data_IF_184292987589
#
_entry.id   IF_184292987589
#
_cell.length_a   1.000
_cell.length_b   1.000
_cell.length_c   1.000
_cell.angle_alpha   90.00
_cell.angle_beta   90.00
_cell.angle_gamma   90.00
#
_symmetry.space_group_name_H-M   'P 1'
#
loop_
_entity.id
_entity.type
_entity.pdbx_description
1 polymer ?
#
# COMPACT_ATOMS: atom_id res chain seq x y z
N UNK A 1 11.81 -10.67 -22.90
CA UNK A 1 10.53 -10.17 -22.49
C UNK A 1 9.95 -11.04 -21.90
N UNK A 2 9.09 -10.90 -20.87
CA UNK A 2 8.40 -12.06 -20.07
C UNK A 2 6.77 -12.11 -20.36
N UNK A 3 6.47 -13.13 -20.76
CA UNK A 3 5.31 -13.79 -21.19
C UNK A 3 4.15 -13.68 -20.51
N UNK A 4 3.34 -12.59 -20.65
CA UNK A 4 1.85 -12.41 -19.86
C UNK A 4 1.54 -13.49 -20.17
N UNK A 5 0.64 -14.67 -19.34
CA UNK A 5 0.34 -15.50 -19.17
C UNK A 5 -1.94 -14.58 -18.87
N UNK A 6 -2.62 -14.26 -19.74
CA UNK A 6 -3.89 -13.99 -19.23
C UNK A 6 -4.46 -15.45 -18.29
N UNK A 7 -4.69 -15.30 -16.89
CA UNK A 7 -5.91 -16.10 -16.41
C UNK A 7 -5.53 -16.57 -15.02
N UNK A 8 -4.52 -15.66 -14.39
CA UNK A 8 -4.62 -15.73 -12.87
C UNK A 8 -4.36 -14.49 -12.22
N UNK A 9 -5.31 -14.09 -11.74
CA UNK A 9 -5.48 -13.01 -10.66
C UNK A 9 -4.93 -13.04 -9.89
N UNK A 10 -3.86 -12.33 -8.85
CA UNK A 10 -3.66 -12.66 -7.68
C UNK A 10 -4.52 -12.52 -6.62
N UNK A 11 -4.80 -13.36 -5.66
CA UNK A 11 -6.26 -12.89 -4.64
C UNK A 11 -4.80 -13.10 -3.20
N UNK A 12 -5.41 -12.23 -2.65
CA UNK A 12 -4.30 -12.09 -1.56
C UNK A 12 -4.99 -11.80 -0.06
N UNK A 13 -5.62 -13.03 0.95
CA UNK A 13 -5.73 -12.75 1.81
C UNK A 13 -5.04 -13.12 3.28
N UNK A 14 -5.04 -11.73 3.71
CA UNK A 14 -4.56 -11.76 5.37
C UNK A 14 -5.00 -12.21 6.35
N UNK A 15 -5.80 -12.96 7.07
CA UNK A 15 -6.60 -13.46 8.17
C UNK A 15 -6.28 -12.56 9.19
N UNK A 16 -6.64 -12.05 10.31
CA UNK A 16 -6.72 -11.15 11.29
C UNK A 16 -5.95 -11.74 12.73
N UNK A 17 -6.50 -12.91 12.50
CA UNK A 17 -5.49 -13.78 13.12
C UNK A 17 -4.51 -14.64 12.74
N UNK A 18 -3.97 -13.99 11.67
CA UNK A 18 -2.71 -14.79 10.95
C UNK A 18 -1.55 -14.65 12.15
N UNK A 19 0.09 -15.47 11.32
CA UNK A 19 1.33 -15.03 12.00
C UNK A 19 1.78 -13.40 11.45
N UNK A 20 2.49 -12.73 12.37
CA UNK A 20 3.14 -12.07 12.03
C UNK A 20 4.42 -11.91 12.50
N UNK A 21 5.02 -10.85 11.37
CA UNK A 21 6.87 -10.82 11.55
C UNK A 21 7.55 -10.35 12.46
N UNK A 22 8.50 -10.50 12.81
CA UNK A 22 9.29 -9.80 14.09
C UNK A 22 9.20 -8.32 14.72
N UNK A 23 8.92 -7.46 13.17
CA UNK A 23 8.91 -6.20 12.97
C UNK A 23 7.48 -5.73 13.14
N UNK A 24 6.43 -6.68 12.87
CA UNK A 24 4.73 -6.20 12.65
C UNK A 24 3.60 -6.91 13.53
N UNK A 25 3.19 -5.91 14.33
CA UNK A 25 2.02 -6.83 15.18
C UNK A 25 0.66 -7.31 14.46
N UNK A 26 0.93 -7.27 13.07
CA UNK A 26 -0.51 -7.21 12.23
C UNK A 26 0.16 -8.36 10.92
N UNK A 27 -0.41 -8.87 10.65
CA UNK A 27 -0.63 -10.32 9.78
C UNK A 27 -0.43 -9.57 8.43
N UNK A 28 0.19 -9.89 7.64
CA UNK A 28 -0.13 -9.89 6.08
C UNK A 28 0.49 -10.42 4.88
N UNK A 29 -0.38 -10.50 3.95
CA UNK A 29 0.12 -11.11 2.41
C UNK A 29 0.46 -10.11 1.48
N UNK A 30 1.69 -9.94 1.09
CA UNK A 30 2.49 -9.07 0.69
C UNK A 30 3.49 -9.29 -0.12
N UNK A 31 2.88 -8.96 -1.60
CA UNK A 31 4.25 -8.82 -2.41
C UNK A 31 5.28 -7.71 -2.52
N UNK A 32 6.66 -8.17 -2.08
CA UNK A 32 7.83 -7.21 -1.86
C UNK A 32 9.05 -7.11 -3.21
N UNK A 33 8.59 -5.75 -3.73
CA UNK A 33 9.63 -5.60 -4.74
C UNK A 33 10.91 -6.17 -4.34
N UNK A 34 11.72 -6.86 -5.52
CA UNK A 34 13.37 -7.33 -5.51
C UNK A 34 14.08 -6.21 -5.59
N UNK A 35 13.33 -5.16 -6.62
CA UNK A 35 14.40 -4.03 -7.05
C UNK A 35 14.16 -2.70 -5.85
N UNK A 36 15.09 -2.58 -5.20
CA UNK A 36 15.53 -1.40 -4.50
C UNK A 36 15.66 -0.16 -5.29
N UNK A 37 15.42 1.11 -4.92
CA UNK A 37 15.74 2.35 -5.32
C UNK A 37 16.09 3.25 -3.82
N UNK A 38 16.72 4.54 -4.30
CA UNK A 38 17.02 5.52 -3.39
C UNK A 38 15.57 6.76 -3.52
N UNK A 39 15.25 6.50 -2.64
CA UNK A 39 13.75 7.63 -2.60
C UNK A 39 14.16 9.35 -2.90
N UNK A 40 13.69 9.87 -3.58
CA UNK A 40 13.53 11.13 -3.85
C UNK A 40 14.67 11.54 -5.12
N UNK A 41 15.03 10.37 -5.87
CA UNK A 41 16.59 10.65 -6.81
C UNK A 41 15.95 10.09 -7.81
N UNK A 42 15.43 9.26 -7.66
CA UNK A 42 14.60 8.18 -9.18
C UNK A 42 13.31 8.26 -9.40
N UNK A 43 13.09 8.51 -10.71
CA UNK A 43 11.51 8.26 -10.76
C UNK A 43 11.09 7.02 -10.44
N UNK A 44 10.70 5.71 -9.63
CA UNK A 44 9.83 4.58 -9.72
C UNK A 44 8.63 4.67 -9.45
N UNK A 45 7.13 4.05 -9.82
CA UNK A 45 5.85 3.92 -9.94
C UNK A 45 5.60 2.74 -9.58
N UNK A 46 4.78 2.05 -8.67
CA UNK A 46 3.87 1.27 -8.53
C UNK A 46 2.56 1.37 -9.06
N UNK A 47 2.24 1.17 -9.98
CA UNK A 47 0.43 0.97 -10.01
C UNK A 47 -0.08 -0.47 -9.84
N UNK A 48 -1.22 -0.47 -9.24
CA UNK A 48 -2.19 -1.63 -9.44
C UNK A 48 -3.69 -1.63 -9.05
N UNK A 49 -4.47 -2.43 -10.11
CA UNK A 49 -6.03 -2.62 -10.20
C UNK A 49 -6.41 -3.37 -9.77
N UNK A 50 -7.58 -2.86 -8.59
CA UNK A 50 -7.74 -4.00 -7.54
C UNK A 50 -9.22 -4.19 -7.15
N UNK A 51 -9.53 -4.85 -5.89
CA UNK A 51 -11.46 -5.36 -5.54
C UNK A 51 -10.61 -5.34 -4.39
N UNK A 52 -11.12 -4.72 -2.82
CA UNK A 52 -11.06 -5.20 -2.06
C UNK A 52 -12.93 -5.79 -1.73
N UNK A 53 -12.60 -6.87 -1.31
CA UNK A 53 -13.83 -8.19 -1.24
C UNK A 53 -14.68 -8.05 0.51
N UNK A 54 -13.47 -7.76 1.45
CA UNK A 54 -13.64 -8.20 2.82
C UNK A 54 -12.50 -7.48 3.26
N UNK A 55 -12.62 -6.34 4.18
CA UNK A 55 -11.85 -5.87 5.93
C UNK A 55 -12.15 -6.37 6.87
N UNK A 56 -11.09 -6.64 7.26
CA UNK A 56 -10.96 -7.21 9.29
C UNK A 56 -12.29 -6.75 9.89
N UNK A 57 -12.70 -6.53 10.73
CA UNK A 57 -14.06 -6.44 11.10
C UNK A 57 -14.04 -5.17 12.42
N UNK A 58 -13.15 -5.08 13.25
CA UNK A 58 -12.65 -4.28 13.96
C UNK A 58 -12.32 -2.87 13.32
N UNK A 59 -11.29 -2.68 12.70
CA UNK A 59 -10.83 -1.49 12.07
C UNK A 59 -10.96 -1.27 10.53
N UNK A 60 -11.86 -2.17 10.30
CA UNK A 60 -12.07 -1.97 8.83
C UNK A 60 -10.89 -1.28 7.57
N UNK A 61 -9.94 -1.62 7.96
CA UNK A 61 -8.82 -0.76 7.56
C UNK A 61 -7.75 -2.32 7.12
N UNK A 62 -7.47 -1.84 6.12
CA UNK A 62 -6.33 -2.80 5.57
C UNK A 62 -5.44 -1.80 4.58
N UNK A 63 -3.59 -1.79 4.22
CA UNK A 63 -3.07 -1.03 3.70
C UNK A 63 -2.50 -1.94 2.06
N UNK A 64 -2.96 -1.57 1.22
CA UNK A 64 -2.77 -2.06 0.14
C UNK A 64 -1.59 -1.87 -0.92
N UNK A 65 -0.51 -0.92 -0.48
CA UNK A 65 0.33 -0.79 -1.70
C UNK A 65 1.09 0.37 -0.20
N UNK A 66 2.66 0.37 -0.81
CA UNK A 66 3.37 0.70 0.67
C UNK A 66 4.42 1.05 -0.70
N UNK A 67 5.29 2.04 -0.10
CA UNK A 67 6.75 2.47 0.01
C UNK A 67 7.48 2.35 1.15
N UNK A 68 8.20 1.22 0.88
CA UNK A 68 8.80 0.81 2.35
C UNK A 68 10.34 0.56 2.54
N UNK A 69 11.15 1.60 3.44
CA UNK A 69 12.38 1.49 3.85
C UNK A 69 13.20 -0.47 3.49
N UNK A 70 14.00 0.07 2.53
CA UNK A 70 15.35 -1.58 2.65
C UNK A 70 16.42 -0.98 3.25
N UNK A 71 17.17 -2.33 3.57
CA UNK A 71 18.32 -1.57 4.57
C UNK A 71 18.65 -1.38 5.69
N UNK A 72 19.07 -0.63 6.27
CA UNK A 72 18.96 0.30 7.48
C UNK A 72 17.96 0.33 7.78
N UNK A 73 16.66 1.08 7.34
CA UNK A 73 15.48 1.51 7.51
C UNK A 73 14.20 0.01 7.24
N UNK A 74 14.73 -1.14 7.31
CA UNK A 74 13.81 -2.30 6.86
C UNK A 74 12.52 -2.62 7.05
N UNK A 75 12.26 -1.87 8.65
CA UNK A 75 11.60 -2.01 9.51
C UNK A 75 10.66 -0.63 9.28
N UNK A 76 10.85 0.09 8.67
CA UNK A 76 10.00 1.16 8.63
C UNK A 76 8.90 1.51 7.02
N UNK A 77 8.09 1.10 6.81
CA UNK A 77 6.86 1.89 5.77
C UNK A 77 6.77 2.98 5.68
N UNK A 78 6.83 4.19 4.99
CA UNK A 78 6.81 5.95 5.37
C UNK A 78 5.66 5.92 4.00
N UNK A 79 5.27 5.24 3.18
CA UNK A 79 4.02 5.78 2.51
C UNK A 79 3.19 4.29 2.63
N UNK A 80 1.96 4.48 3.00
CA UNK A 80 0.98 3.58 3.26
C UNK A 80 -0.54 3.64 2.62
N UNK A 81 -0.86 3.34 1.29
CA UNK A 81 -2.05 3.31 1.06
C UNK A 81 -3.08 2.35 1.77
N UNK A 82 -4.09 3.18 2.45
CA UNK A 82 -5.08 2.74 3.01
C UNK A 82 -6.49 2.65 2.02
N UNK A 83 -7.43 1.55 2.38
CA UNK A 83 -8.40 1.12 2.10
C UNK A 83 -9.29 1.24 3.66
N UNK A 84 -10.26 1.93 3.52
CA UNK A 84 -10.79 1.95 5.05
C UNK A 84 -12.06 2.64 5.10
N UNK A 85 -12.83 0.78 4.93
CA UNK A 85 -14.20 1.14 4.85
C UNK A 85 -14.99 1.96 3.67
N UNK A 86 -14.19 1.97 2.63
CA UNK A 86 -14.60 2.47 1.43
C UNK A 86 -13.55 3.68 1.07
N UNK A 87 -13.09 4.30 2.31
CA UNK A 87 -12.24 5.79 1.61
C UNK A 87 -10.94 5.32 1.49
N UNK A 88 -10.43 5.57 0.41
CA UNK A 88 -8.73 5.80 0.05
C UNK A 88 -7.94 6.87 0.66
N UNK A 89 -6.84 6.68 1.07
CA UNK A 89 -6.20 7.82 1.97
C UNK A 89 -4.61 7.35 1.60
N UNK A 90 -4.01 8.20 1.36
CA UNK A 90 -2.37 7.97 1.78
C UNK A 90 -1.70 8.57 2.88
N UNK A 91 -1.21 7.90 3.56
CA UNK A 91 -0.03 8.46 5.07
C UNK A 91 1.17 8.24 4.79
N UNK A 92 1.84 9.39 4.87
CA UNK A 92 2.74 9.40 4.56
C UNK A 92 3.92 10.34 6.07
N UNK A 93 4.52 9.16 6.54
CA UNK A 93 5.58 9.43 7.87
C UNK A 93 6.32 10.58 7.31
N UNK A 94 6.62 11.38 8.88
CA UNK A 94 7.55 12.17 8.64
C UNK A 94 8.86 11.92 9.04
N UNK A 95 9.19 11.10 10.07
CA UNK A 95 10.34 10.26 10.86
C UNK A 95 10.61 9.28 10.76
N UNK A 96 11.52 8.90 10.71
CA UNK A 96 11.57 6.58 10.79
C UNK A 96 11.56 6.27 12.37
N UNK A 97 10.95 7.34 12.83
CA UNK A 97 10.73 6.37 14.42
C UNK A 97 9.30 7.62 14.85
N UNK A 98 8.41 7.09 15.68
CA UNK A 98 7.15 7.83 15.55
C UNK A 98 5.98 7.36 15.32
N UNK A 99 5.38 8.48 15.56
CA UNK A 99 3.88 8.58 14.76
C UNK A 99 3.74 9.89 13.84
N UNK A 100 4.60 10.44 13.59
CA UNK A 100 4.10 11.42 12.85
C UNK A 100 4.32 11.18 11.39
N UNK A 101 2.98 11.89 10.96
CA UNK A 101 2.57 11.39 10.18
C UNK A 101 1.88 12.42 9.21
N UNK A 102 1.62 12.79 7.90
CA UNK A 102 0.61 13.67 6.93
C UNK A 102 -0.65 12.28 6.23
N UNK A 103 -1.89 12.90 6.12
CA UNK A 103 -2.57 11.87 5.98
C UNK A 103 -3.24 13.18 4.57
N UNK A 104 -3.00 12.24 3.43
CA UNK A 104 -3.58 12.53 2.10
C UNK A 104 -5.08 12.09 1.33
N UNK A 105 -5.98 12.54 1.88
CA UNK A 105 -7.43 11.77 1.35
C UNK A 105 -7.05 11.77 -0.30
N UNK A 106 -7.76 11.12 -0.90
CA UNK A 106 -8.17 10.54 -2.42
C UNK A 106 -9.28 10.10 -2.86
N UNK A 107 -10.12 9.49 -2.15
CA UNK A 107 -11.26 8.91 -2.68
C UNK A 107 -12.27 8.61 -1.29
N UNK A 108 -13.49 8.78 -1.37
CA UNK A 108 -14.41 7.86 -0.40
C UNK A 108 -15.76 7.45 -1.15
N UNK A 109 -16.23 6.57 -0.38
CA UNK A 109 -17.56 5.38 -1.13
C UNK A 109 -17.10 5.11 -2.02
N UNK A 110 -15.76 3.93 -2.14
CA UNK A 110 -15.37 2.88 -2.98
C UNK A 110 -15.97 1.95 -2.55
N UNK A 111 -16.75 1.27 -2.74
CA UNK A 111 -18.00 0.01 -1.94
C UNK A 111 -16.48 -1.41 -2.50
N UNK A 112 -17.35 -2.11 -1.36
CA UNK A 112 -16.40 -3.54 -1.54
C UNK A 112 -16.93 -4.43 -2.66
N UNK A 113 -15.82 -5.11 -3.42
CA UNK A 113 -16.41 -5.71 -4.45
C UNK A 113 -16.12 -5.04 -6.30
N UNK A 114 -15.61 -3.72 -6.01
CA UNK A 114 -15.98 -2.72 -6.67
C UNK A 114 -14.24 -2.61 -7.21
N UNK A 115 -14.12 -2.92 -8.73
CA UNK A 115 -12.32 -2.37 -9.39
C UNK A 115 -12.08 -0.59 -9.04
N UNK A 116 -11.18 -0.11 -8.42
CA UNK A 116 -10.47 0.88 -8.47
C UNK A 116 -8.99 0.98 -8.67
N UNK A 117 -8.31 1.71 -9.19
CA UNK A 117 -6.85 2.06 -9.69
C UNK A 117 -6.17 2.69 -8.89
N UNK A 118 -5.02 2.52 -8.33
CA UNK A 118 -3.72 3.15 -7.47
C UNK A 118 -3.02 3.47 -8.37
N UNK A 119 -2.05 4.66 -7.73
CA UNK A 119 -0.49 4.45 -8.64
C UNK A 119 -0.22 5.38 -7.23
N UNK A 120 1.16 5.20 -6.94
CA UNK A 120 2.06 5.62 -5.94
C UNK A 120 3.53 5.85 -6.20
N UNK A 121 4.23 7.19 -6.84
CA UNK A 121 4.95 7.68 -7.40
C UNK A 121 5.52 8.41 -6.58
N UNK A 122 7.32 8.04 -6.65
CA UNK A 122 8.55 8.36 -6.66
C UNK A 122 8.77 9.21 -8.09
N UNK A 123 8.75 10.99 -7.70
CA UNK A 123 8.84 11.73 -8.94
C UNK A 123 10.45 11.94 -9.10
N UNK A 124 11.60 11.33 -8.33
CA UNK A 124 12.88 11.74 -8.64
C UNK A 124 13.15 12.67 -8.56
N UNK A 125 12.74 14.02 -7.95
CA UNK A 125 12.53 15.25 -7.72
C UNK A 125 12.68 15.42 -6.27
N UNK A 126 12.86 14.64 -5.07
CA UNK A 126 11.64 14.78 -3.73
C UNK A 126 10.82 14.85 -3.53
N UNK A 127 9.76 14.91 -4.30
CA UNK A 127 8.42 14.84 -4.22
C UNK A 127 7.72 13.36 -4.75
N UNK A 128 6.63 13.63 -4.63
CA UNK A 128 5.98 12.37 -4.46
C UNK A 128 5.07 12.59 -5.07
N UNK A 129 4.18 11.24 -5.48
CA UNK A 129 2.64 11.59 -6.70
C UNK A 129 2.16 10.44 -6.65
N UNK A 130 0.85 10.06 -5.72
CA UNK A 130 -0.25 9.55 -5.23
C UNK A 130 -1.91 9.56 -5.98
N UNK A 131 -1.94 8.60 -6.30
CA UNK A 131 -3.40 9.10 -6.56
C UNK A 131 -3.98 7.67 -6.79
N UNK A 132 -5.58 7.87 -6.83
CA UNK A 132 -6.52 6.29 -7.14
C UNK A 132 -7.72 7.11 -8.03
N UNK A 133 -8.28 6.07 -8.57
CA UNK A 133 -8.97 6.39 -9.53
C UNK A 133 -10.19 4.93 -9.55
N UNK A 134 -11.69 5.53 -9.37
CA UNK A 134 -13.00 5.05 -9.10
C UNK A 134 -13.54 5.37 -10.24
N UNK A 135 -14.56 4.69 -10.85
CA UNK A 135 -15.40 4.74 -11.57
C UNK A 135 -15.22 6.21 -12.88
N UNK A 136 -13.69 6.05 -13.13
CA UNK A 136 -13.07 7.47 -14.17
C UNK A 136 -12.85 8.87 -13.37
N UNK A 137 -13.41 8.57 -12.08
CA UNK A 137 -12.78 9.84 -11.45
C UNK A 137 -11.27 9.61 -10.60
N UNK A 138 -10.63 10.27 -11.09
CA UNK A 138 -9.27 10.26 -10.25
C UNK A 138 -9.18 11.64 -9.32
N UNK A 139 -8.84 11.45 -8.09
CA UNK A 139 -8.35 12.08 -7.25
C UNK A 139 -6.30 11.82 -7.11
N UNK A 140 -5.76 13.16 -7.00
CA UNK A 140 -4.37 12.73 -6.59
C UNK A 140 -4.21 13.73 -5.52
N UNK A 141 -2.79 12.99 -5.02
CA UNK A 141 -2.30 14.15 -4.16
C UNK A 141 -0.89 13.99 -4.20
N UNK A 142 0.29 15.06 -4.23
CA UNK A 142 1.38 15.28 -3.95
C UNK A 142 2.04 15.25 -2.66
N UNK A 143 3.14 14.84 -2.29
CA UNK A 143 3.59 15.27 -0.90
C UNK A 143 5.30 15.46 -0.81
N UNK A 144 6.05 15.95 -0.07
CA UNK A 144 8.00 15.96 -0.74
C UNK A 144 7.73 14.06 0.04
N UNK A 145 9.13 13.89 -0.32
CA UNK A 145 9.79 12.84 0.45
C UNK A 145 10.31 13.12 1.38
N UNK A 146 10.01 12.84 2.62
CA UNK A 146 10.64 13.34 4.08
C UNK A 146 12.05 13.27 3.99
N UNK A 147 12.63 14.56 4.79
CA UNK A 147 13.90 14.52 5.09
C UNK A 147 14.45 13.33 5.58
N UNK A 148 14.02 12.57 6.61
CA UNK A 148 14.37 11.42 7.37
C UNK A 148 14.09 10.22 6.24
N UNK A 149 14.26 10.62 4.77
CA UNK A 149 13.81 9.32 4.26
C UNK A 149 14.18 9.16 2.86
N UNK A 150 14.90 10.75 2.69
CA UNK A 150 15.54 11.54 1.22
C UNK A 150 17.10 10.57 1.22
N UNK A 151 16.97 9.95 -0.19
CA UNK A 151 18.70 9.40 0.16
C UNK A 151 18.64 8.44 0.83
N UNK A 152 17.37 7.32 1.15
CA UNK A 152 17.53 6.36 1.84
C UNK A 152 17.01 5.11 0.96
N UNK A 153 17.23 4.02 0.66
CA UNK A 153 17.23 2.81 0.09
C UNK A 153 15.76 2.35 0.48
N UNK A 154 14.98 2.01 -0.77
CA UNK A 154 13.62 2.05 -0.45
C UNK A 154 12.95 0.70 -1.60
N UNK A 155 12.03 0.56 -1.55
CA UNK A 155 11.11 -0.45 -2.28
C UNK A 155 9.58 -0.31 -2.17
N UNK A 156 8.94 -0.63 -3.72
CA UNK A 156 7.73 -0.92 -3.10
C UNK A 156 7.05 -1.83 -2.48
N UNK A 157 5.64 -2.18 -2.10
CA UNK A 157 5.13 -3.39 -1.27
C UNK A 157 3.82 -3.21 -1.54
N UNK A 158 3.13 -4.21 -2.00
CA UNK A 158 1.87 -4.35 -2.78
C UNK A 158 1.03 -5.40 -2.49
N UNK A 159 -0.50 -5.22 -1.62
CA UNK A 159 -1.01 -7.02 -1.07
C UNK A 159 -2.19 -6.38 0.07
N UNK A 160 -2.35 -7.13 0.93
CA UNK A 160 -3.19 -6.72 1.92
C UNK A 160 -2.18 -6.85 3.97
N UNK A 161 -1.86 -5.32 4.11
CA UNK A 161 -1.42 -5.31 5.25
C UNK A 161 -2.50 -5.07 6.22
N UNK A 162 -3.10 -5.89 6.84
CA UNK A 162 -4.09 -5.44 7.70
C UNK A 162 -3.67 -5.21 8.97
N UNK A 163 -4.92 -4.00 9.07
CA UNK A 163 -4.92 -3.05 10.25
C UNK A 163 -5.31 -3.48 11.39
N UNK A 164 -6.15 -4.52 11.79
CA UNK A 164 -6.82 -4.90 12.67
C UNK A 164 -5.86 -4.96 14.32
N UNK A 165 -6.72 -4.94 15.24
CA UNK A 165 -6.04 -4.80 16.83
C UNK A 165 -6.21 -6.21 17.13
N UNK A 166 -7.60 -7.09 16.68
CA UNK A 166 -7.98 -8.60 17.37
C UNK A 166 -9.00 -8.82 16.29
N UNK A 167 -8.98 -10.40 15.98
CA UNK A 167 -9.72 -10.54 15.35
C UNK A 167 -10.94 -11.62 15.78
N UNK A 168 -12.19 -11.08 15.27
CA UNK A 168 -14.00 -11.36 15.59
C UNK A 168 -13.85 -12.76 15.35
N UNK A 169 -13.56 -13.35 14.71
CA UNK A 169 -13.51 -15.00 13.92
C UNK A 169 -12.59 -15.73 13.55
N UNK A 170 -12.57 -16.69 12.70
CA UNK A 170 -11.39 -17.58 12.17
C UNK A 170 -11.62 -16.55 10.56
N UNK A 171 -12.68 -16.45 10.67
CA UNK A 171 -12.69 -16.02 8.96
C UNK A 171 -12.42 -14.33 9.01
N UNK A 172 -12.21 -13.54 9.73
CA UNK A 172 -12.14 -12.21 10.08
C UNK A 172 -10.96 -11.71 9.71
N UNK A 173 -10.72 -11.02 8.80
CA UNK A 173 -9.40 -9.97 8.00
C UNK A 173 -9.63 -9.48 6.52
N UNK A 174 -8.82 -9.32 5.78
CA UNK A 174 -8.80 -8.65 4.18
C UNK A 174 -8.94 -9.39 3.35
N UNK A 175 -9.44 -9.36 2.44
CA UNK A 175 -9.59 -9.57 1.08
C UNK A 175 -8.55 -9.18 -0.41
N UNK A 176 -8.29 -9.30 -0.64
CA UNK A 176 -8.54 -8.25 -2.14
C UNK A 176 -7.78 -8.91 -3.01
N UNK A 177 -8.28 -8.91 -4.18
CA UNK A 177 -8.05 -9.34 -5.58
C UNK A 177 -7.05 -8.37 -6.72
N UNK A 178 -6.05 -8.66 -6.91
CA UNK A 178 -5.48 -7.99 -7.99
C UNK A 178 -5.71 -8.24 -9.57
N UNK A 179 -5.99 -7.13 -10.12
CA UNK A 179 -6.34 -7.43 -12.17
C UNK A 179 -5.03 -7.22 -12.61
N UNK A 180 -4.21 -6.07 -12.01
CA UNK A 180 -2.87 -5.56 -12.81
C UNK A 180 -1.65 -4.74 -11.73
N UNK A 181 -0.77 -5.35 -11.53
CA UNK A 181 0.18 -4.63 -11.07
C UNK A 181 1.57 -4.48 -11.81
N UNK A 182 2.10 -3.46 -11.62
CA UNK A 182 2.90 -2.95 -12.51
C UNK A 182 3.66 -1.88 -12.17
N UNK A 183 5.29 -2.54 -11.97
CA UNK A 183 6.68 -1.25 -11.44
C UNK A 183 7.34 -0.85 -12.65
N UNK A 184 7.51 0.31 -12.59
CA UNK A 184 7.86 1.60 -13.56
C UNK A 184 9.82 2.06 -12.94
#
# INVERSE_FOLDING_TARGET
MADHRPGRQPHVLAPAAGATTKNSKSPRSELISLTDFTAGEEQRSLTASLAVSQVPSDSRDIIIGQLHGSDDIKSVAYVMLHYKDGTIEAEVKQKQKGDEKQTFPLLTGVPLNDRFDFTITDDGNGSMTISATHNGQTQQATAQVPESFQGETVRFQVGNYQQAESAQGDDDGGRVTFYTIEER
#
